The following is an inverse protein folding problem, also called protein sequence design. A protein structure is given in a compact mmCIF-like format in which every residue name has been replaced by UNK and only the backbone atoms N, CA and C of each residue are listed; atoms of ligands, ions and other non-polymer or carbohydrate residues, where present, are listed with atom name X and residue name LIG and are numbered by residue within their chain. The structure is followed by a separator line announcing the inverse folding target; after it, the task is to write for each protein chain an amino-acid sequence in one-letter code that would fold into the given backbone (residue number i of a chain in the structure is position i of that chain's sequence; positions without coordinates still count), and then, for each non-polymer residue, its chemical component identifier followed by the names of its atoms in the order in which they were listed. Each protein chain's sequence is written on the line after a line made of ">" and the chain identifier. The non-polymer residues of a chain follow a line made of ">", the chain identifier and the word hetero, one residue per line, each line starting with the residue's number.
data_IF_742106684159
#
_entry.id   IF_742106684159
#
_cell.length_a   1.000
_cell.length_b   1.000
_cell.length_c   1.000
_cell.angle_alpha   90.00
_cell.angle_beta   90.00
_cell.angle_gamma   90.00
#
_symmetry.space_group_name_H-M   'P 1'
#
loop_
_entity.id
_entity.type
_entity.pdbx_description
1 polymer ?
#
# COMPACT_ATOMS: atom_id res chain seq x y z
N UNK A 1 -5.39 5.90 13.23
CA UNK A 1 -6.31 5.47 13.02
C UNK A 1 -6.30 4.39 11.59
N UNK A 2 -6.71 3.13 11.97
CA UNK A 2 -6.88 2.33 10.70
C UNK A 2 -7.38 2.71 9.58
N UNK A 3 -8.44 3.50 9.18
CA UNK A 3 -9.04 4.03 8.24
C UNK A 3 -8.76 5.11 7.88
N UNK A 4 -8.30 5.60 6.70
CA UNK A 4 -7.95 7.50 6.51
C UNK A 4 -9.00 7.37 5.26
N UNK A 5 -9.17 8.70 4.74
CA UNK A 5 -9.32 8.99 3.06
C UNK A 5 -8.38 9.82 2.80
N UNK A 6 -8.27 9.95 1.21
CA UNK A 6 -7.31 10.69 0.73
C UNK A 6 -7.76 10.64 -0.41
N UNK A 7 -8.02 12.52 -0.99
CA UNK A 7 -8.16 12.86 -2.14
C UNK A 7 -6.93 13.19 -2.99
N UNK A 8 -7.56 12.54 -4.22
CA UNK A 8 -6.65 13.07 -5.41
C UNK A 8 -7.00 13.41 -6.45
N UNK A 9 -6.67 14.78 -7.47
CA UNK A 9 -6.68 14.76 -8.83
C UNK A 9 -6.19 13.87 -9.67
N UNK A 10 -6.99 13.93 -11.09
CA UNK A 10 -6.40 13.13 -12.20
C UNK A 10 -5.02 13.71 -12.59
N UNK A 11 -4.17 12.51 -13.27
CA UNK A 11 -3.47 12.66 -13.24
C UNK A 11 -1.48 13.35 -12.62
N UNK A 12 -2.05 13.47 -11.07
CA UNK A 12 -1.59 13.81 -10.24
C UNK A 12 -0.83 12.17 -9.14
N UNK A 13 -0.11 12.91 -8.39
CA UNK A 13 0.73 11.21 -7.42
C UNK A 13 -0.11 11.67 -6.00
N UNK A 14 -0.57 10.79 -5.85
CA UNK A 14 -1.16 10.15 -4.65
C UNK A 14 -0.43 9.93 -3.67
N UNK A 15 -0.23 9.70 -2.32
CA UNK A 15 0.47 8.90 -1.07
C UNK A 15 -1.12 8.87 -0.32
N UNK A 16 -0.80 7.38 -0.46
CA UNK A 16 -1.70 6.79 0.42
C UNK A 16 -0.99 5.97 1.45
N UNK A 17 -1.34 7.22 3.03
CA UNK A 17 -0.64 6.82 4.11
C UNK A 17 -0.69 5.64 4.88
N UNK A 18 0.42 5.02 5.41
CA UNK A 18 0.64 3.93 6.26
C UNK A 18 1.93 3.98 7.21
N UNK A 19 2.11 3.29 8.13
CA UNK A 19 2.78 3.90 9.28
C UNK A 19 3.08 2.33 9.85
N UNK A 20 4.16 1.65 10.11
CA UNK A 20 4.23 0.43 10.73
C UNK A 20 5.08 0.09 12.06
N UNK A 21 4.87 1.71 12.48
CA UNK A 21 6.20 1.49 13.64
C UNK A 21 5.98 1.05 14.86
N UNK A 22 4.50 1.11 14.82
CA UNK A 22 4.47 0.36 16.20
C UNK A 22 4.21 -1.13 16.59
N UNK A 23 4.37 -1.53 15.69
CA UNK A 23 4.61 -3.37 14.90
C UNK A 23 5.91 -3.68 15.38
N UNK A 24 6.38 -4.70 15.72
CA UNK A 24 7.80 -4.92 16.22
C UNK A 24 8.54 -6.12 15.64
N UNK A 25 8.31 -5.52 13.98
CA UNK A 25 9.25 -6.28 12.95
C UNK A 25 10.32 -5.66 12.59
N UNK A 26 11.41 -6.81 12.05
CA UNK A 26 12.96 -5.89 11.67
C UNK A 26 13.03 -5.77 10.29
N UNK A 27 12.40 -6.70 9.64
CA UNK A 27 12.55 -6.45 8.53
C UNK A 27 11.05 -6.95 7.96
N UNK A 28 10.78 -5.61 7.03
CA UNK A 28 9.23 -5.64 7.07
C UNK A 28 9.16 -5.79 5.37
N UNK A 29 8.04 -6.55 4.98
CA UNK A 29 7.26 -6.58 3.63
C UNK A 29 5.99 -6.10 3.65
N UNK A 30 6.08 -4.81 2.61
CA UNK A 30 4.68 -5.07 3.01
C UNK A 30 3.55 -4.93 1.50
N UNK A 31 2.61 -5.41 2.03
CA UNK A 31 1.27 -5.96 0.51
C UNK A 31 0.20 -4.62 0.68
N UNK A 32 0.24 -4.09 -0.62
CA UNK A 32 -0.92 -3.03 -0.76
C UNK A 32 -1.42 -3.87 -1.61
N UNK A 33 -3.24 -3.87 -1.16
CA UNK A 33 -4.18 -4.68 -2.15
C UNK A 33 -5.97 -3.68 -2.16
N UNK A 34 -6.15 -4.39 -3.26
CA UNK A 34 -7.64 -3.52 -3.25
C UNK A 34 -9.03 -4.80 -3.82
N UNK A 35 -8.02 -6.12 -3.24
CA UNK A 35 -8.86 -7.40 -3.59
C UNK A 35 -8.03 -8.09 -4.89
N UNK A 36 -7.09 -7.52 -5.23
CA UNK A 36 -5.70 -7.92 -5.29
C UNK A 36 -4.36 -7.83 -5.24
N UNK A 37 -3.01 -8.03 -5.84
CA UNK A 37 -2.13 -7.30 -5.16
C UNK A 37 -1.39 -6.57 -5.91
N UNK A 38 -1.13 -5.02 -5.50
CA UNK A 38 -0.22 -4.30 -6.04
C UNK A 38 1.17 -4.09 -5.89
N UNK A 39 1.08 -3.95 -4.79
CA UNK A 39 2.71 -3.93 -4.44
C UNK A 39 3.09 -4.71 -3.58
N UNK A 40 4.04 -6.13 -3.57
CA UNK A 40 4.77 -7.13 -2.87
C UNK A 40 5.20 -7.95 -3.98
N UNK A 41 6.30 -8.59 -3.33
CA UNK A 41 7.49 -9.49 -3.80
C UNK A 41 6.76 -10.96 -3.84
N UNK A 42 5.61 -11.27 -3.56
CA UNK A 42 4.85 -12.86 -3.76
C UNK A 42 3.80 -13.04 -3.44
N UNK A 43 3.09 -13.41 -3.91
CA UNK A 43 2.27 -13.90 -3.79
C UNK A 43 1.54 -14.68 -3.94
N UNK A 44 0.53 -14.68 -3.79
CA UNK A 44 -0.37 -15.53 -4.25
C UNK A 44 -1.85 -15.22 -5.04
N UNK A 45 -1.52 -13.96 -4.87
CA UNK A 45 -2.86 -12.94 -5.34
C UNK A 45 -2.47 -12.86 -7.02
N UNK A 46 -3.66 -12.33 -7.70
CA UNK A 46 -3.71 -12.05 -8.62
C UNK A 46 -2.67 -10.88 -9.06
N UNK A 47 -2.19 -10.04 -9.80
CA UNK A 47 -1.48 -8.98 -9.48
C UNK A 47 -2.74 -8.10 -10.75
N UNK A 48 -2.76 -6.54 -10.12
CA UNK A 48 -3.67 -5.81 -10.59
C UNK A 48 -3.08 -4.95 -11.81
N UNK A 49 -4.23 -5.21 -12.69
CA UNK A 49 -3.68 -4.40 -13.72
C UNK A 49 -4.14 -2.94 -13.73
N UNK A 50 -3.36 -2.15 -14.55
CA UNK A 50 -3.69 -0.96 -14.08
C UNK A 50 -2.64 -0.41 -13.43
N UNK A 51 -1.77 -0.77 -12.65
CA UNK A 51 -1.32 -0.24 -11.77
C UNK A 51 0.33 -0.50 -12.16
N UNK A 52 1.11 -1.56 -12.88
CA UNK A 52 2.18 -1.56 -13.09
C UNK A 52 2.99 -0.39 -13.79
N UNK A 53 4.03 -0.21 -12.61
CA UNK A 53 5.04 1.18 -13.38
C UNK A 53 4.68 2.19 -12.50
N UNK A 54 3.21 2.43 -11.96
CA UNK A 54 2.48 3.59 -11.30
C UNK A 54 2.97 3.60 -10.09
N UNK A 55 2.91 2.49 -9.36
CA UNK A 55 2.98 1.83 -7.63
C UNK A 55 4.19 1.93 -7.03
N UNK A 56 4.55 2.46 -5.93
CA UNK A 56 6.02 2.10 -5.24
C UNK A 56 5.54 2.83 -4.06
N UNK A 57 6.62 1.86 -3.04
CA UNK A 57 7.14 1.91 -1.41
C UNK A 57 7.48 2.12 -1.81
N UNK A 58 9.11 3.21 -1.29
CA UNK A 58 10.48 3.30 -0.90
C UNK A 58 11.44 2.44 -0.10
N UNK A 59 11.97 2.00 -0.62
CA UNK A 59 12.60 1.00 0.20
C UNK A 59 13.07 1.62 1.44
N UNK A 60 14.20 2.82 1.36
CA UNK A 60 14.11 3.67 2.58
C UNK A 60 13.34 3.89 3.34
N UNK A 61 12.15 4.24 3.05
CA UNK A 61 11.23 4.93 3.92
C UNK A 61 10.40 3.86 4.73
N UNK A 62 10.11 2.66 3.64
CA UNK A 62 9.75 1.37 4.44
C UNK A 62 10.72 1.09 5.75
N UNK A 63 12.35 0.86 5.42
CA UNK A 63 12.90 0.73 6.41
C UNK A 63 12.62 1.77 7.87
N UNK A 64 12.39 2.79 7.70
CA UNK A 64 11.78 4.13 8.73
C UNK A 64 10.94 4.06 9.55
N UNK A 65 10.31 3.04 8.65
CA UNK A 65 8.64 2.75 9.37
C UNK A 65 7.37 3.47 8.33
N UNK A 66 7.79 3.96 7.54
CA UNK A 66 6.72 4.56 6.90
C UNK A 66 6.27 3.84 5.46
N UNK A 67 5.27 3.00 5.64
CA UNK A 67 4.77 1.81 4.49
C UNK A 67 3.69 2.91 3.16
N UNK A 68 3.78 3.87 3.27
CA UNK A 68 2.69 4.73 2.34
C UNK A 68 3.05 4.41 1.11
N UNK A 69 1.98 3.47 0.17
CA UNK A 69 1.82 3.93 -0.98
C UNK A 69 1.87 5.19 -1.89
N UNK A 70 2.71 4.97 -3.03
CA UNK A 70 2.96 6.65 -4.18
C UNK A 70 2.73 5.66 -5.00
N UNK A 71 1.41 6.27 -5.59
CA UNK A 71 0.36 6.06 -6.68
C UNK A 71 0.63 7.18 -7.68
N UNK A 72 1.34 7.21 -8.69
CA UNK A 72 1.54 8.16 -9.72
C UNK A 72 0.42 7.87 -10.53
N UNK A 73 0.17 9.08 -11.90
CA UNK A 73 -0.84 9.45 -12.50
C UNK A 73 -2.11 8.85 -11.75
N UNK A 74 -2.76 9.56 -11.14
CA UNK A 74 -3.81 8.93 -10.72
C UNK A 74 -5.32 8.98 -11.61
N UNK A 75 -5.92 7.82 -11.53
CA UNK A 75 -6.92 8.24 -13.06
C UNK A 75 -8.22 7.75 -12.06
N UNK A 76 -9.46 8.17 -12.68
CA UNK A 76 -10.95 7.82 -12.04
C UNK A 76 -11.03 6.37 -11.25
N UNK A 77 -11.06 5.78 -12.64
CA UNK A 77 -10.72 4.29 -12.26
C UNK A 77 -9.65 3.88 -11.13
N UNK A 78 -8.80 5.22 -10.18
CA UNK A 78 -8.01 4.50 -8.88
C UNK A 78 -8.83 4.32 -7.93
N UNK A 79 -10.31 5.44 -8.24
CA UNK A 79 -10.96 5.66 -6.55
C UNK A 79 -11.40 3.97 -6.69
N UNK A 80 -10.93 3.52 -5.29
CA UNK A 80 -11.45 2.90 -4.65
C UNK A 80 -10.89 2.81 -2.84
N UNK A 81 -11.52 1.47 -2.45
CA UNK A 81 -10.28 1.28 -0.98
C UNK A 81 -8.83 0.48 -1.05
N UNK A 82 -8.12 0.76 -0.54
CA UNK A 82 -6.78 0.19 -0.64
C UNK A 82 -6.40 -0.15 0.68
N UNK A 83 -6.16 -1.60 0.54
CA UNK A 83 -5.53 -2.22 2.46
C UNK A 83 -4.20 -2.83 2.38
N UNK A 84 -3.46 -2.05 3.34
CA UNK A 84 -1.67 -2.06 3.51
C UNK A 84 -1.68 -3.18 4.68
N UNK A 85 -1.00 -4.32 4.32
CA UNK A 85 -0.31 -5.45 5.38
C UNK A 85 0.95 -5.49 5.29
N UNK A 86 1.07 -5.87 6.69
CA UNK A 86 2.80 -5.80 7.23
C UNK A 86 2.89 -7.52 7.26
N UNK A 87 3.73 -8.01 6.28
CA UNK A 87 4.14 -9.75 6.63
C UNK A 87 5.16 -9.53 7.84
N UNK A 88 4.64 -10.42 8.72
CA UNK A 88 5.93 -11.06 9.36
C UNK A 88 6.80 -12.43 9.32
N UNK A 89 7.69 -12.32 8.87
CA UNK A 89 8.74 -13.29 8.15
C UNK A 89 8.57 -14.36 9.38
N UNK A 90 8.16 -14.61 10.44
CA UNK A 90 8.70 -15.58 11.56
C UNK A 90 7.15 -16.61 11.37
N UNK A 91 5.65 -15.72 11.49
CA UNK A 91 4.66 -15.82 11.08
C UNK A 91 3.93 -16.00 9.86
N UNK A 92 4.71 -15.63 8.95
CA UNK A 92 4.25 -15.40 7.28
C UNK A 92 2.98 -15.07 7.31
N UNK A 93 2.04 -14.36 8.26
CA UNK A 93 0.67 -14.10 8.35
C UNK A 93 0.35 -12.33 8.48
N UNK A 94 -0.05 -11.65 7.19
CA UNK A 94 -0.01 -10.62 7.48
C UNK A 94 -1.17 -10.03 8.39
N UNK A 95 -0.35 -8.40 9.04
CA UNK A 95 -0.83 -7.88 9.63
C UNK A 95 -1.67 -6.25 8.98
N UNK A 96 -2.73 -6.23 9.27
CA UNK A 96 -3.69 -4.73 8.40
C UNK A 96 -2.94 -4.09 9.43
N UNK A 97 -2.41 -2.98 8.55
CA UNK A 97 -2.10 -1.81 9.00
C UNK A 97 -2.50 -0.09 8.86
N UNK A 98 -3.42 -0.02 7.64
CA UNK A 98 -4.13 1.07 7.31
C UNK A 98 -5.10 0.44 6.39
N UNK A 99 -6.13 1.10 6.04
CA UNK A 99 -6.78 1.23 5.32
C UNK A 99 -7.40 2.51 4.55
N UNK A 100 -7.10 2.48 3.20
CA UNK A 100 -7.10 4.28 3.37
C UNK A 100 -8.44 4.19 1.58
N UNK A 101 -9.12 4.74 1.65
CA UNK A 101 -10.61 5.56 0.79
C UNK A 101 -9.67 6.22 -0.01
N UNK A 102 -9.29 6.15 -1.40
CA UNK A 102 -8.73 7.28 -2.18
C UNK A 102 -10.23 7.47 -3.29
N UNK A 103 -10.46 9.02 -3.26
CA UNK A 103 -11.29 9.62 -3.78
C UNK A 103 -10.75 10.44 -5.23
N UNK A 104 -11.04 10.35 -6.09
CA UNK A 104 -10.68 10.69 -7.10
C UNK A 104 -11.75 12.24 -7.81
#
# INVERSE_FOLDING_TARGET
>A
KVFQSVSAQVGSTAVLPCDWRHLSIQTPHVEWNTGCEIVFERLGKDPCKGYEGRVDVPEEELLKGNCSLVLKNVSVTDETLYSSYILKTDTKKPVLVQKVKLSV
#
